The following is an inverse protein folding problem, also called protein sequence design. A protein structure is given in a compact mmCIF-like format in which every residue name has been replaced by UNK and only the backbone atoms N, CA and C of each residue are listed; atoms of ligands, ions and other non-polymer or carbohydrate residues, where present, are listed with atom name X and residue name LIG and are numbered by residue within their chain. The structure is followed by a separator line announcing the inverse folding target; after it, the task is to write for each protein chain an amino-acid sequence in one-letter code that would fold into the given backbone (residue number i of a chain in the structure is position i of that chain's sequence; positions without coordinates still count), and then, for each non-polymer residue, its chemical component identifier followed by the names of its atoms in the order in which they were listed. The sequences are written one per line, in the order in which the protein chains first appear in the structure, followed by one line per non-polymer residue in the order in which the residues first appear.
data_IF_018584399403
#
_entry.id   IF_018584399403
#
_cell.length_a   1.000
_cell.length_b   1.000
_cell.length_c   1.000
_cell.angle_alpha   90.00
_cell.angle_beta   90.00
_cell.angle_gamma   90.00
#
_symmetry.space_group_name_H-M   'P 1'
#
loop_
_entity.id
_entity.type
_entity.pdbx_description
1 polymer ?
#
# COMPACT_ATOMS: atom_id res chain seq x y z
N UNK A 1 -1.16 9.53 31.15
CA UNK A 1 -0.20 10.63 31.10
C UNK A 1 -1.44 11.65 31.00
N UNK A 2 -1.69 12.13 31.75
CA UNK A 2 -2.53 13.75 32.14
C UNK A 2 -1.99 14.34 30.28
N UNK A 3 -2.76 15.25 29.65
CA UNK A 3 -2.57 15.69 28.57
C UNK A 3 -2.71 15.21 27.23
N UNK A 4 -2.62 13.24 27.16
CA UNK A 4 -2.73 13.10 25.60
C UNK A 4 -4.54 13.35 25.22
N UNK A 5 -4.44 14.13 24.12
CA UNK A 5 -5.72 14.42 22.87
C UNK A 5 -5.18 13.76 22.21
N UNK A 6 -6.63 12.71 21.57
CA UNK A 6 -6.57 12.06 20.33
C UNK A 6 -7.78 12.70 19.35
N UNK A 7 -7.33 13.23 18.36
CA UNK A 7 -8.16 14.19 17.24
C UNK A 7 -7.52 13.31 15.56
N UNK A 8 -8.27 14.17 15.16
CA UNK A 8 -8.08 14.10 13.50
C UNK A 8 -6.84 14.70 13.19
N UNK A 9 -6.29 14.27 12.47
CA UNK A 9 -5.31 15.31 11.67
C UNK A 9 -5.83 16.20 10.74
N UNK A 10 -5.15 17.34 10.96
CA UNK A 10 -4.91 18.08 9.88
C UNK A 10 -4.04 17.64 8.61
N UNK A 11 -4.61 17.90 7.38
CA UNK A 11 -3.80 17.69 5.87
C UNK A 11 -2.01 18.35 5.81
N UNK A 12 -2.03 19.20 6.73
CA UNK A 12 -0.33 19.73 6.41
C UNK A 12 0.27 18.79 7.83
N UNK A 13 -0.75 18.25 9.17
CA UNK A 13 -0.23 17.51 9.84
C UNK A 13 0.73 15.76 9.28
N UNK A 14 -0.39 15.34 7.99
CA UNK A 14 -0.09 14.07 7.22
C UNK A 14 1.42 13.68 6.76
N UNK A 15 1.77 14.92 6.46
CA UNK A 15 3.48 15.15 5.67
C UNK A 15 4.35 14.84 7.05
N UNK A 16 4.23 15.15 7.70
CA UNK A 16 4.74 14.53 8.91
C UNK A 16 4.68 13.31 9.50
N UNK A 17 3.42 12.45 9.56
CA UNK A 17 3.19 11.01 9.58
C UNK A 17 4.27 10.51 8.30
N UNK A 18 3.96 10.89 7.63
CA UNK A 18 4.49 10.48 6.63
C UNK A 18 6.25 10.47 6.71
N UNK A 19 6.84 11.06 7.45
CA UNK A 19 7.99 11.32 7.42
C UNK A 19 8.58 10.45 9.00
N UNK A 20 7.41 10.18 9.55
CA UNK A 20 7.97 9.68 10.66
C UNK A 20 8.03 7.73 9.43
N UNK A 21 7.21 7.53 8.98
CA UNK A 21 7.15 6.65 8.04
C UNK A 21 8.62 6.45 6.96
N UNK A 22 9.45 7.56 6.95
CA UNK A 22 10.67 7.35 6.12
C UNK A 22 11.56 6.75 7.17
N UNK A 23 11.23 7.53 8.67
CA UNK A 23 12.57 7.25 9.33
C UNK A 23 12.37 5.60 10.24
N UNK A 24 11.14 5.39 9.93
CA UNK A 24 10.61 3.90 10.31
C UNK A 24 11.35 2.53 9.47
N UNK A 25 12.20 3.34 8.05
CA UNK A 25 12.47 2.51 7.04
C UNK A 25 11.55 2.13 5.96
N UNK A 26 10.37 2.89 6.06
CA UNK A 26 9.13 2.22 5.39
C UNK A 26 9.04 2.81 3.75
N UNK A 27 9.96 3.77 3.42
CA UNK A 27 10.17 4.59 1.87
C UNK A 27 8.89 4.50 1.50
N UNK A 28 7.82 5.49 1.93
CA UNK A 28 6.74 6.05 0.94
C UNK A 28 7.48 6.81 -0.09
N UNK A 29 6.19 6.83 -1.22
CA UNK A 29 6.37 7.43 -2.17
C UNK A 29 6.27 9.02 -2.16
N UNK A 30 6.90 9.71 -2.67
CA UNK A 30 6.96 11.13 -2.56
C UNK A 30 5.34 12.22 -2.91
N UNK A 31 4.48 11.57 -3.08
CA UNK A 31 2.90 11.87 -3.66
C UNK A 31 2.59 10.97 -2.67
N UNK A 32 2.58 10.17 -1.68
CA UNK A 32 1.38 9.24 -1.09
C UNK A 32 0.79 10.07 0.01
N UNK A 33 1.28 11.20 0.61
CA UNK A 33 0.31 11.59 1.51
C UNK A 33 -0.33 12.95 0.72
N UNK A 34 -0.71 13.01 -0.50
CA UNK A 34 -1.56 13.98 -1.27
C UNK A 34 -2.40 12.74 -1.89
N UNK A 35 -2.34 11.38 -2.06
CA UNK A 35 -3.02 10.27 -2.44
C UNK A 35 -3.91 9.77 -1.67
N UNK A 36 -3.04 9.77 -0.44
CA UNK A 36 -3.66 8.90 1.40
C UNK A 36 -5.36 10.16 1.38
N UNK A 37 -5.06 11.32 1.52
CA UNK A 37 -5.81 12.24 1.94
C UNK A 37 -7.09 12.36 0.76
N UNK A 38 -6.82 12.04 -0.54
CA UNK A 38 -8.11 12.37 -1.28
C UNK A 38 -8.88 10.90 -1.28
N UNK A 39 -8.23 9.81 -0.82
CA UNK A 39 -9.24 8.45 -0.40
C UNK A 39 -10.31 9.32 0.48
N UNK A 40 -9.65 9.30 1.62
CA UNK A 40 -10.39 9.80 3.05
C UNK A 40 -10.10 10.27 3.94
N UNK A 41 -10.18 12.02 4.17
CA UNK A 41 -9.66 12.97 4.67
C UNK A 41 -10.07 12.88 6.00
N UNK A 42 -11.40 12.14 6.64
CA UNK A 42 -11.91 11.85 8.10
C UNK A 42 -10.91 10.79 8.38
N UNK A 43 -9.97 10.42 7.70
CA UNK A 43 -9.40 8.53 7.93
C UNK A 43 -8.32 8.64 8.65
N UNK A 44 -7.56 10.27 9.22
CA UNK A 44 -6.28 9.88 9.62
C UNK A 44 -6.52 10.68 10.94
N UNK A 45 -5.60 9.76 11.88
CA UNK A 45 -5.87 10.33 13.31
C UNK A 45 -4.71 10.41 14.12
N UNK A 46 -4.43 11.50 14.84
CA UNK A 46 -3.15 11.88 15.72
C UNK A 46 -3.40 11.75 17.49
N UNK A 47 -2.25 11.14 17.90
CA UNK A 47 -2.11 11.68 19.66
C UNK A 47 -1.54 12.94 19.84
N UNK A 48 -1.87 13.80 20.57
CA UNK A 48 -1.16 15.05 20.53
C UNK A 48 -0.89 15.17 22.04
N UNK A 49 0.31 15.76 22.15
CA UNK A 49 0.31 16.57 23.96
C UNK A 49 1.34 17.19 23.66
N UNK A 50 0.79 18.36 24.67
CA UNK A 50 2.15 19.50 24.91
C UNK A 50 1.78 20.75 23.16
N UNK A 51 0.86 19.99 22.46
CA UNK A 51 0.55 21.17 21.50
C UNK A 51 1.30 20.60 20.56
N UNK A 52 2.33 19.04 20.38
CA UNK A 52 2.63 18.24 19.56
C UNK A 52 2.30 17.21 19.01
N UNK A 53 2.63 16.81 17.83
CA UNK A 53 2.10 15.77 17.57
C UNK A 53 2.79 14.21 17.73
N UNK A 54 2.58 13.34 18.81
CA UNK A 54 3.29 12.52 19.46
C UNK A 54 3.12 10.49 18.49
N UNK A 55 1.77 10.66 18.19
CA UNK A 55 1.70 9.06 17.22
C UNK A 55 0.52 9.55 16.00
N UNK A 56 0.32 8.64 15.14
CA UNK A 56 -0.04 8.84 14.23
C UNK A 56 -1.14 7.41 14.12
N UNK A 57 -2.15 7.11 13.22
CA UNK A 57 -2.79 6.33 12.64
C UNK A 57 -3.47 6.34 11.54
N UNK A 58 -3.81 5.88 10.45
CA UNK A 58 -5.00 6.24 9.58
C UNK A 58 -6.22 4.82 9.60
N UNK A 59 -7.12 5.23 9.08
CA UNK A 59 -8.46 4.35 9.17
C UNK A 59 -8.94 4.52 7.60
N UNK A 60 -8.63 4.49 6.78
CA UNK A 60 -9.17 4.43 5.70
C UNK A 60 -10.30 4.04 5.26
N UNK A 61 -11.78 4.37 5.03
CA UNK A 61 -12.84 3.84 4.08
C UNK A 61 -13.38 4.00 3.03
N UNK A 62 -12.85 3.09 1.98
CA UNK A 62 -12.91 2.87 0.86
C UNK A 62 -14.52 2.66 0.19
N UNK A 63 -15.41 2.13 0.89
CA UNK A 63 -16.52 1.99 0.70
C UNK A 63 -17.14 1.65 1.83
N UNK A 64 -18.76 1.00 2.29
CA UNK A 64 -19.89 0.56 2.96
C UNK A 64 -19.36 -0.52 3.89
N UNK A 65 -18.42 -1.35 3.02
CA UNK A 65 -17.78 -2.50 3.76
C UNK A 65 -16.92 -3.03 4.04
N UNK A 66 -15.10 -2.33 3.80
CA UNK A 66 -14.25 -2.29 3.59
C UNK A 66 -12.82 -1.13 3.87
N UNK A 67 -12.62 -1.31 4.91
CA UNK A 67 -11.45 -0.07 5.68
C UNK A 67 -10.22 -0.90 5.51
N UNK A 68 -9.03 0.33 5.80
CA UNK A 68 -7.68 -0.08 5.68
C UNK A 68 -7.07 0.52 6.68
N UNK A 69 -6.13 -0.33 7.39
CA UNK A 69 -5.40 0.50 8.65
C UNK A 69 -3.96 0.68 8.15
N UNK A 70 -2.88 1.89 8.50
CA UNK A 70 -2.11 2.54 8.30
C UNK A 70 -1.48 3.63 8.88
N UNK A 71 -0.27 3.72 8.55
CA UNK A 71 0.67 5.06 9.21
C UNK A 71 0.78 4.42 11.02
N UNK A 72 0.70 3.78 11.41
CA UNK A 72 0.14 3.56 12.31
C UNK A 72 1.81 3.62 13.67
N UNK A 73 2.26 4.86 14.20
CA UNK A 73 3.38 5.18 14.43
C UNK A 73 3.14 5.98 15.76
N UNK A 74 4.48 5.66 16.62
CA UNK A 74 4.12 6.72 17.62
C UNK A 74 5.43 6.95 18.32
N UNK A 75 6.36 7.97 17.82
CA UNK A 75 7.59 8.55 18.52
C UNK A 75 7.70 7.68 19.55
N UNK A 76 9.14 7.89 19.51
CA UNK A 76 10.30 6.38 19.95
C UNK A 76 10.00 6.56 21.80
N UNK A 77 10.21 8.22 22.22
CA UNK A 77 10.04 8.47 23.52
C UNK A 77 8.48 8.46 24.46
N UNK A 78 7.56 8.05 23.45
CA UNK A 78 6.42 7.82 23.99
C UNK A 78 5.54 6.63 23.86
N UNK A 79 7.14 5.50 23.02
CA UNK A 79 6.25 4.23 23.48
C UNK A 79 6.08 3.32 24.56
N UNK A 80 5.83 2.32 24.66
CA UNK A 80 5.09 1.53 26.54
C UNK A 80 4.40 1.81 27.19
N UNK A 81 3.93 3.19 27.20
CA UNK A 81 2.94 4.26 27.77
C UNK A 81 1.38 3.50 27.30
N UNK A 82 1.02 2.88 26.50
CA UNK A 82 -0.89 2.73 26.20
C UNK A 82 -0.64 3.61 25.30
N UNK A 83 -0.38 4.72 24.85
CA UNK A 83 -0.95 5.56 23.70
C UNK A 83 -0.93 5.35 22.61
N UNK A 84 -0.66 4.40 21.77
CA UNK A 84 -0.58 3.79 20.49
C UNK A 84 -1.91 2.94 20.81
N UNK A 85 -2.12 2.36 21.71
CA UNK A 85 -3.75 1.33 22.15
C UNK A 85 -4.69 2.47 21.86
N UNK A 86 -4.70 3.73 22.87
CA UNK A 86 -5.84 4.59 22.59
C UNK A 86 -5.91 4.90 21.56
N UNK A 87 -4.93 5.44 20.38
CA UNK A 87 -4.91 6.21 19.07
C UNK A 87 -5.67 4.85 18.59
N UNK A 88 -5.09 3.82 18.49
CA UNK A 88 -5.43 2.78 17.45
C UNK A 88 -7.22 2.46 17.53
N UNK A 89 -7.58 2.47 19.29
CA UNK A 89 -9.39 2.23 19.70
C UNK A 89 -9.75 3.42 19.11
N UNK A 90 -9.39 4.41 19.28
CA UNK A 90 -9.95 5.78 18.38
C UNK A 90 -10.42 5.81 17.11
N UNK A 91 -8.93 5.44 16.61
CA UNK A 91 -9.46 5.51 14.83
C UNK A 91 -10.23 4.32 14.37
N UNK A 92 -10.22 3.48 14.96
CA UNK A 92 -11.06 2.14 14.67
C UNK A 92 -12.60 2.01 14.85
N UNK A 93 -13.41 3.23 15.30
CA UNK A 93 -14.54 4.03 15.64
C UNK A 93 -14.79 4.36 14.22
N UNK A 94 -13.80 5.18 13.54
CA UNK A 94 -14.03 5.21 12.30
C UNK A 94 -14.42 4.41 10.96
N UNK A 95 -13.80 2.76 11.52
CA UNK A 95 -14.19 2.12 10.42
C UNK A 95 -15.45 1.41 10.88
N UNK A 96 -16.34 1.78 11.75
CA UNK A 96 -17.75 1.40 12.16
C UNK A 96 -18.07 -0.03 12.05
N UNK A 97 -18.44 -0.96 10.84
CA UNK A 97 -18.93 -2.18 10.73
C UNK A 97 -18.58 -2.93 10.02
N UNK A 98 -17.00 -1.89 9.21
CA UNK A 98 -16.31 -2.66 8.43
C UNK A 98 -15.21 -3.25 8.52
N UNK A 99 -14.64 -4.41 7.67
CA UNK A 99 -13.94 -5.56 7.64
C UNK A 99 -12.45 -4.48 7.52
N UNK A 100 -11.92 -4.18 8.40
CA UNK A 100 -10.65 -3.88 8.44
C UNK A 100 -9.31 -4.18 7.75
N UNK A 101 -8.68 -4.16 6.80
CA UNK A 101 -7.49 -4.74 7.01
C UNK A 101 -5.86 -4.06 7.37
N UNK A 102 -4.83 -4.32 7.34
CA UNK A 102 -3.84 -3.43 7.96
C UNK A 102 -2.83 -4.42 7.32
N UNK A 103 -1.97 -3.76 7.16
CA UNK A 103 -0.14 -4.73 6.88
C UNK A 103 0.91 -4.09 8.33
N UNK A 104 0.58 -4.96 8.93
CA UNK A 104 1.24 -5.11 10.08
C UNK A 104 2.76 -5.37 10.09
N UNK A 105 3.92 -4.92 11.02
CA UNK A 105 4.95 -5.26 11.20
C UNK A 105 5.13 -6.78 12.14
N UNK A 106 5.86 -7.52 11.75
CA UNK A 106 5.88 -9.06 11.79
C UNK A 106 6.06 -9.22 13.30
N UNK A 107 6.82 -8.90 13.67
CA UNK A 107 7.18 -8.80 15.53
C UNK A 107 6.00 -8.13 16.41
N UNK A 108 5.03 -7.08 15.80
CA UNK A 108 3.35 -7.09 16.58
C UNK A 108 2.44 -7.98 16.13
N UNK A 109 2.30 -8.88 15.62
CA UNK A 109 1.37 -9.68 15.36
C UNK A 109 0.69 -10.37 16.54
N UNK A 110 1.64 -10.40 17.32
CA UNK A 110 1.05 -11.18 19.05
C UNK A 110 0.03 -9.98 19.16
N UNK A 111 0.60 -8.35 19.04
CA UNK A 111 -0.40 -7.69 19.97
C UNK A 111 -1.79 -7.26 19.11
N UNK A 112 -1.52 -7.44 17.76
CA UNK A 112 -2.54 -6.94 17.30
C UNK A 112 -4.07 -8.11 17.49
N UNK A 113 -3.26 -9.50 17.13
CA UNK A 113 -4.37 -10.56 17.66
C UNK A 113 -4.97 -10.36 18.85
N UNK A 114 -3.98 -10.05 20.09
CA UNK A 114 -3.97 -10.27 21.24
C UNK A 114 -5.41 -8.79 21.88
N UNK A 115 -4.99 -7.82 21.50
CA UNK A 115 -5.39 -6.54 21.56
C UNK A 115 -6.24 -5.64 20.98
N UNK A 116 -5.89 -5.92 19.33
CA UNK A 116 -6.54 -5.50 18.66
C UNK A 116 -7.87 -5.66 17.71
N UNK A 117 -7.93 -7.05 17.87
CA UNK A 117 -8.98 -7.76 17.17
C UNK A 117 -8.55 -8.01 15.58
N UNK A 118 -7.32 -8.28 15.02
CA UNK A 118 -7.00 -8.58 14.18
C UNK A 118 -6.46 -9.50 13.88
N UNK A 119 -6.67 -10.45 12.80
CA UNK A 119 -5.98 -11.92 12.88
C UNK A 119 -5.22 -11.93 11.22
N UNK A 120 -3.89 -12.69 11.43
CA UNK A 120 -3.16 -12.92 10.61
C UNK A 120 -3.62 -13.79 9.40
N UNK A 121 -3.69 -13.09 8.15
CA UNK A 121 -3.82 -13.97 7.03
C UNK A 121 -3.15 -14.34 6.13
N UNK A 122 -1.65 -13.88 5.84
CA UNK A 122 -0.49 -14.00 5.06
C UNK A 122 0.83 -13.11 5.89
N UNK A 123 1.43 -13.22 5.03
CA UNK A 123 3.12 -12.34 4.85
C UNK A 123 3.03 -11.88 3.64
N UNK A 124 3.12 -10.38 3.55
CA UNK A 124 4.04 -9.64 2.65
C UNK A 124 5.56 -9.79 2.16
N UNK A 125 6.34 -9.75 1.68
CA UNK A 125 7.61 -9.57 1.49
C UNK A 125 7.96 -8.21 0.41
N UNK A 126 8.72 -6.84 0.83
CA UNK A 126 9.45 -6.40 -0.03
C UNK A 126 10.68 -6.66 -0.74
N UNK A 127 10.89 -6.86 -1.93
CA UNK A 127 12.07 -6.87 -2.09
C UNK A 127 12.78 -5.92 -2.82
N UNK A 128 13.82 -5.56 -3.14
CA UNK A 128 15.12 -4.61 -3.64
C UNK A 128 15.55 -4.90 -4.60
N UNK A 129 15.33 -4.07 -5.63
CA UNK A 129 15.80 -4.73 -7.29
C UNK A 129 16.34 -3.55 -8.10
N UNK A 130 17.16 -3.75 -8.85
CA UNK A 130 17.86 -2.64 -9.73
C UNK A 130 16.84 -2.21 -11.53
N UNK A 131 17.34 -1.54 -11.53
CA UNK A 131 15.96 -0.84 -12.61
C UNK A 131 17.21 -0.85 -14.02
N UNK A 132 16.44 -0.69 -15.42
CA UNK A 132 17.47 -0.71 -16.47
C UNK A 132 16.76 -2.33 -16.94
N UNK A 133 16.96 -2.37 -18.13
CA UNK A 133 17.03 -3.14 -19.62
C UNK A 133 16.34 -2.12 -20.24
N UNK A 134 15.25 -3.42 -21.10
CA UNK A 134 15.08 -2.51 -22.54
C UNK A 134 13.30 -2.50 -22.21
N UNK A 135 12.70 -1.28 -22.57
CA UNK A 135 11.01 -1.40 -23.17
C UNK A 135 10.79 -2.16 -24.06
N UNK A 136 9.72 -2.88 -23.41
CA UNK A 136 9.05 -4.19 -24.14
C UNK A 136 8.11 -3.60 -25.23
N UNK A 137 7.81 -4.24 -26.18
CA UNK A 137 6.70 -4.21 -26.79
C UNK A 137 5.43 -4.19 -26.64
N UNK A 138 4.52 -3.62 -26.83
CA UNK A 138 2.77 -3.82 -26.65
C UNK A 138 2.39 -3.39 -25.05
N UNK A 139 2.75 -2.94 -24.29
CA UNK A 139 2.58 -1.82 -23.75
C UNK A 139 1.83 -0.91 -23.61
N UNK A 140 0.70 -0.70 -23.54
CA UNK A 140 -0.22 0.83 -23.52
C UNK A 140 0.28 1.57 -22.36
N UNK A 141 0.69 2.70 -22.06
CA UNK A 141 0.58 3.70 -21.10
C UNK A 141 -0.96 3.78 -20.57
N UNK A 142 -0.99 3.55 -19.43
CA UNK A 142 -1.94 3.89 -18.18
C UNK A 142 -3.04 4.51 -18.53
N UNK A 143 -2.82 6.05 -18.99
CA UNK A 143 -3.48 7.31 -19.51
C UNK A 143 -4.58 6.78 -20.57
N UNK A 144 -3.78 5.87 -21.30
CA UNK A 144 -4.70 5.88 -22.43
C UNK A 144 -5.27 4.77 -22.85
N UNK A 145 -5.71 4.10 -21.15
CA UNK A 145 -6.65 3.32 -21.29
C UNK A 145 -7.94 3.67 -20.44
N UNK A 146 -8.92 2.77 -21.07
CA UNK A 146 -9.78 3.46 -20.71
C UNK A 146 -10.71 3.12 -19.08
N UNK A 147 -11.22 4.32 -18.48
CA UNK A 147 -10.50 4.32 -17.18
C UNK A 147 -11.64 3.25 -16.58
N UNK A 148 -12.98 3.22 -16.95
CA UNK A 148 -14.06 2.29 -16.15
C UNK A 148 -13.81 0.81 -16.67
N UNK A 149 -12.91 0.89 -17.60
CA UNK A 149 -12.16 -1.11 -17.74
C UNK A 149 -10.97 -1.12 -16.79
N UNK A 150 -10.44 -0.19 -16.42
CA UNK A 150 -8.87 -0.09 -15.66
C UNK A 150 -9.58 -0.25 -14.15
N UNK A 151 -10.59 0.17 -13.72
CA UNK A 151 -11.38 0.44 -12.41
C UNK A 151 -11.94 -0.75 -11.91
N UNK A 152 -12.97 -1.36 -12.89
CA UNK A 152 -13.26 -2.51 -12.78
C UNK A 152 -11.88 -3.76 -13.02
N UNK A 153 -10.85 -4.26 -13.27
CA UNK A 153 -9.70 -4.60 -13.30
C UNK A 153 -8.93 -4.51 -12.01
N UNK A 154 -8.86 -3.45 -11.33
CA UNK A 154 -8.84 -3.02 -10.15
C UNK A 154 -9.72 -3.43 -8.98
N UNK A 155 -10.21 -2.88 -9.10
CA UNK A 155 -11.58 -3.38 -7.78
C UNK A 155 -11.69 -4.95 -7.86
N UNK A 156 -11.45 -6.06 -8.87
CA UNK A 156 -11.64 -7.36 -8.77
C UNK A 156 -10.18 -7.82 -8.07
N UNK A 157 -9.20 -6.81 -7.73
CA UNK A 157 -7.85 -7.30 -7.18
C UNK A 157 -7.60 -6.45 -5.64
N UNK A 158 -8.91 -5.58 -5.75
CA UNK A 158 -8.27 -4.83 -4.22
C UNK A 158 -10.24 -5.22 -3.68
N UNK A 159 -9.89 -5.40 -1.80
CA UNK A 159 -11.21 -5.55 -1.63
C UNK A 159 -12.33 -5.01 -1.79
N UNK A 160 -12.16 -3.44 -2.43
CA UNK A 160 -12.97 -2.29 -2.17
C UNK A 160 -12.74 -1.62 -3.82
N UNK A 161 -14.07 -0.98 -4.08
CA UNK A 161 -14.13 0.43 -5.14
C UNK A 161 -12.86 1.45 -4.79
N UNK A 162 -11.89 1.90 -5.27
CA UNK A 162 -10.96 3.00 -5.18
C UNK A 162 -11.03 3.84 -6.15
N UNK A 163 -12.24 4.11 -6.61
CA UNK A 163 -12.18 5.27 -7.98
C UNK A 163 -11.50 6.89 -7.55
N UNK A 164 -11.32 7.22 -6.76
CA UNK A 164 -10.73 8.72 -6.03
C UNK A 164 -9.57 7.85 -6.28
N UNK A 165 -8.56 7.18 -5.30
CA UNK A 165 -7.63 6.97 -5.18
C UNK A 165 -6.79 6.58 -6.71
N UNK A 166 -7.56 5.79 -7.52
CA UNK A 166 -7.14 5.34 -8.69
C UNK A 166 -6.76 6.37 -9.71
N UNK A 167 -7.61 7.29 -9.56
CA UNK A 167 -8.05 8.15 -10.62
C UNK A 167 -6.32 8.98 -10.52
N UNK A 168 -6.47 9.53 -9.07
CA UNK A 168 -4.99 10.41 -8.45
C UNK A 168 -3.67 9.18 -8.89
N UNK A 169 -3.77 7.95 -8.36
CA UNK A 169 -2.69 7.17 -8.62
C UNK A 169 -1.87 7.15 -9.96
N UNK A 170 -3.02 7.22 -11.13
CA UNK A 170 -2.35 6.71 -12.34
C UNK A 170 -2.34 8.42 -12.88
N UNK A 171 -2.76 9.17 -12.70
CA UNK A 171 -2.59 10.75 -13.53
C UNK A 171 -1.38 11.41 -12.50
N UNK A 172 -1.06 11.40 -11.79
CA UNK A 172 -0.31 11.93 -10.65
C UNK A 172 1.61 12.03 -11.57
N UNK A 173 1.70 13.34 -11.62
CA UNK A 173 2.90 13.66 -12.94
C UNK A 173 4.23 12.67 -12.53
N UNK A 174 4.64 12.09 -11.16
CA UNK A 174 5.83 11.58 -11.01
C UNK A 174 5.72 10.10 -11.23
N UNK A 175 4.04 9.36 -11.45
CA UNK A 175 3.94 8.15 -11.28
C UNK A 175 4.01 7.69 -12.98
N UNK A 176 4.39 6.79 -13.12
CA UNK A 176 4.74 5.87 -14.56
C UNK A 176 4.00 5.26 -14.40
N UNK A 177 2.78 4.63 -15.53
CA UNK A 177 1.78 3.27 -15.37
C UNK A 177 1.74 2.75 -16.68
N UNK A 178 1.65 1.52 -16.45
CA UNK A 178 1.19 0.52 -18.52
C UNK A 178 0.26 -0.11 -18.25
N UNK A 179 -0.31 -0.63 -18.76
CA UNK A 179 -1.31 -1.65 -18.80
C UNK A 179 -0.93 -2.84 -20.02
N UNK A 180 -0.99 -4.20 -19.91
CA UNK A 180 -0.71 -5.06 -21.07
C UNK A 180 -2.54 -5.42 -21.34
N UNK A 181 -2.84 -4.97 -22.67
CA UNK A 181 -4.09 -5.36 -23.35
C UNK A 181 -4.02 -6.24 -24.58
N UNK A 182 -5.27 -7.66 -23.98
CA UNK A 182 -5.02 -8.63 -25.31
C UNK A 182 -5.87 -7.68 -26.98
N UNK A 183 -5.23 -8.97 -27.84
CA UNK A 183 -5.81 -8.30 -29.04
C UNK A 183 -7.35 -7.98 -29.16
N UNK A 184 -8.46 -7.86 -28.01
CA UNK A 184 -9.35 -7.68 -27.75
C UNK A 184 -9.77 -6.20 -27.74
N UNK A 185 -8.54 -5.67 -26.87
CA UNK A 185 -8.69 -4.61 -25.91
C UNK A 185 -9.11 -4.74 -24.63
N UNK A 186 -8.83 -5.98 -24.12
CA UNK A 186 -9.04 -6.28 -22.85
C UNK A 186 -7.98 -6.29 -22.21
N UNK A 187 -8.09 -5.54 -20.36
CA UNK A 187 -6.78 -5.50 -19.87
C UNK A 187 -6.13 -7.09 -19.08
N UNK A 188 -5.33 -7.46 -19.44
CA UNK A 188 -4.72 -8.98 -19.00
C UNK A 188 -3.66 -8.57 -17.68
N UNK A 189 -3.64 -7.17 -17.35
CA UNK A 189 -2.60 -6.68 -16.40
C UNK A 189 -1.98 -5.13 -16.48
N UNK A 190 -1.58 -4.61 -15.12
CA UNK A 190 -1.65 -2.97 -15.25
C UNK A 190 -0.21 -3.16 -13.97
N UNK A 191 0.66 -2.06 -13.96
CA UNK A 191 1.13 -1.44 -13.08
C UNK A 191 1.51 -0.03 -12.86
N UNK A 192 1.93 0.18 -11.45
CA UNK A 192 2.26 1.53 -11.46
C UNK A 192 3.65 1.65 -10.56
N UNK A 193 4.53 2.76 -11.44
CA UNK A 193 5.99 3.10 -10.65
C UNK A 193 5.45 4.61 -10.04
N UNK A 194 6.02 4.73 -8.84
CA UNK A 194 6.36 6.35 -8.48
C UNK A 194 7.66 6.21 -7.78
N UNK A 195 7.75 7.34 -7.65
CA UNK A 195 9.00 7.95 -7.26
C UNK A 195 8.81 7.99 -5.36
N UNK A 196 9.97 7.31 -4.91
CA UNK A 196 9.94 7.17 -3.31
C UNK A 196 11.44 8.35 -2.84
N UNK A 197 11.23 8.21 -1.29
CA UNK A 197 12.63 8.79 -0.24
C UNK A 197 13.89 7.96 -0.93
N UNK A 198 13.53 6.61 -0.95
CA UNK A 198 14.50 5.69 -2.12
C UNK A 198 14.43 5.40 -3.33
N UNK A 199 14.99 5.80 -4.27
CA UNK A 199 14.99 4.98 -5.66
C UNK A 199 13.22 5.01 -5.88
N UNK A 200 12.52 3.88 -6.62
CA UNK A 200 11.45 3.80 -6.58
C UNK A 200 10.47 2.29 -6.00
N UNK A 201 8.68 2.49 -5.94
CA UNK A 201 8.45 1.70 -5.55
C UNK A 201 7.30 0.86 -7.39
N UNK A 202 7.76 -0.09 -7.36
CA UNK A 202 6.30 -0.68 -8.26
C UNK A 202 4.73 -1.24 -7.45
N UNK A 203 3.91 -0.52 -7.61
CA UNK A 203 2.74 -0.57 -6.93
C UNK A 203 1.00 0.09 -7.57
N UNK A 204 0.12 -0.64 -7.93
CA UNK A 204 -0.12 -2.23 -7.60
C UNK A 204 0.57 -2.72 -9.28
N UNK A 205 1.18 -3.88 -9.01
CA UNK A 205 1.17 -4.61 -10.11
C UNK A 205 0.50 -5.89 -10.49
N UNK A 206 -0.44 -5.25 -10.90
CA UNK A 206 -2.10 -6.78 -10.97
C UNK A 206 -2.04 -7.50 -12.39
N UNK A 207 -1.77 -8.35 -12.43
CA UNK A 207 -1.45 -9.38 -13.67
C UNK A 207 -2.18 -10.60 -13.84
N UNK A 208 -2.76 -11.02 -14.87
CA UNK A 208 -3.72 -12.42 -15.27
C UNK A 208 -2.34 -13.49 -14.94
N UNK A 209 -1.44 -13.69 -15.41
CA UNK A 209 -0.09 -14.59 -15.14
C UNK A 209 1.14 -13.44 -14.88
N UNK A 210 2.23 -14.68 -14.33
CA UNK A 210 3.18 -13.97 -14.71
C UNK A 210 4.16 -13.56 -15.69
N UNK A 211 4.21 -14.04 -16.72
CA UNK A 211 4.46 -13.48 -18.24
C UNK A 211 3.89 -11.91 -18.45
N UNK A 212 2.89 -11.73 -17.97
CA UNK A 212 1.76 -10.77 -18.01
C UNK A 212 2.58 -9.66 -16.98
N UNK A 213 2.95 -10.11 -15.82
CA UNK A 213 3.87 -9.28 -15.22
C UNK A 213 4.84 -8.93 -15.03
N UNK A 214 5.57 -9.73 -15.93
CA UNK A 214 7.08 -9.72 -16.23
C UNK A 214 7.29 -8.73 -17.28
N UNK A 215 6.61 -8.66 -18.65
CA UNK A 215 6.29 -7.53 -19.54
C UNK A 215 6.19 -5.92 -18.59
N UNK A 216 5.34 -5.96 -18.15
CA UNK A 216 4.86 -5.02 -17.37
C UNK A 216 6.03 -3.91 -16.09
N UNK A 217 6.41 -5.12 -15.67
CA UNK A 217 7.61 -4.70 -14.77
C UNK A 217 8.21 -4.28 -15.15
N UNK A 218 9.08 -5.06 -16.43
CA UNK A 218 10.28 -4.21 -17.55
C UNK A 218 10.08 -3.04 -17.97
N UNK A 219 8.77 -2.82 -18.54
CA UNK A 219 8.25 -1.49 -19.08
C UNK A 219 8.81 -0.32 -18.10
N UNK A 220 8.14 -0.49 -16.62
CA UNK A 220 8.16 -0.02 -15.81
C UNK A 220 9.44 0.73 -15.11
N UNK A 221 10.45 -0.57 -15.20
CA UNK A 221 12.06 -0.51 -14.84
C UNK A 221 13.04 0.37 -15.68
N UNK A 222 12.32 -0.02 -16.91
CA UNK A 222 13.29 0.25 -18.06
C UNK A 222 13.94 1.50 -18.27
N UNK A 223 13.50 2.84 -17.70
CA UNK A 223 13.89 4.39 -18.00
C UNK A 223 14.43 4.78 -16.56
N UNK A 224 15.23 3.70 -15.68
CA UNK A 224 15.52 4.11 -14.28
C UNK A 224 16.74 3.20 -14.26
N UNK A 225 17.73 2.98 -15.25
CA UNK A 225 19.03 2.27 -15.25
C UNK A 225 19.69 2.06 -14.04
N UNK A 226 20.34 1.33 -13.19
CA UNK A 226 21.20 1.28 -12.20
C UNK A 226 20.58 2.10 -10.80
N UNK A 227 18.90 2.67 -10.76
CA UNK A 227 18.80 3.11 -10.07
C UNK A 227 17.98 1.90 -9.15
N UNK A 228 17.63 1.98 -7.53
CA UNK A 228 16.44 1.04 -6.93
C UNK A 228 15.90 0.87 -7.29
N UNK A 229 14.92 -0.24 -7.25
CA UNK A 229 13.39 -0.09 -7.39
C UNK A 229 12.99 -1.66 -6.18
N UNK A 230 11.51 -0.73 -5.77
CA UNK A 230 11.00 -1.74 -4.87
C UNK A 230 9.81 -2.63 -5.54
N UNK A 231 9.65 -3.88 -5.02
CA UNK A 231 8.29 -5.28 -4.88
C UNK A 231 7.88 -4.98 -3.86
N UNK A 232 7.02 -5.02 -3.58
CA UNK A 232 5.94 -5.34 -2.52
C UNK A 232 4.79 -6.57 -2.97
N UNK A 233 5.32 -8.02 -2.44
CA UNK A 233 4.78 -9.32 -3.04
C UNK A 233 4.31 -9.87 -1.99
N UNK A 234 2.59 -10.16 -2.06
CA UNK A 234 1.93 -11.25 -1.26
C UNK A 234 2.86 -12.38 -1.34
N UNK A 235 3.52 -13.25 -0.03
CA UNK A 235 4.08 -14.65 -0.45
C UNK A 235 3.15 -15.78 -0.47
N UNK A 236 2.33 -15.76 -0.16
CA UNK A 236 1.33 -16.95 -1.32
C UNK A 236 1.03 -17.41 -2.41
N UNK A 237 1.52 -15.67 -3.55
CA UNK A 237 1.83 -16.28 -5.27
C UNK A 237 2.83 -16.65 -5.41
N UNK A 238 3.10 -17.75 -5.28
CA UNK A 238 4.39 -19.01 -5.72
C UNK A 238 4.85 -17.91 -7.10
N UNK A 239 3.97 -17.24 -8.14
CA UNK A 239 5.01 -16.77 -9.31
C UNK A 239 5.25 -15.38 -9.16
N UNK A 240 5.16 -15.15 -7.97
CA UNK A 240 5.22 -13.75 -7.78
C UNK A 240 6.80 -13.49 -6.95
N UNK A 241 7.01 -14.96 -6.18
CA UNK A 241 7.99 -15.15 -5.63
C UNK A 241 9.13 -15.40 -6.31
N UNK A 242 8.46 -16.39 -6.90
CA UNK A 242 9.52 -16.60 -8.42
C UNK A 242 9.77 -15.34 -9.36
N UNK A 243 9.34 -14.56 -9.66
CA UNK A 243 9.45 -13.39 -10.55
C UNK A 243 10.65 -12.48 -9.76
N UNK A 244 10.87 -12.70 -8.52
CA UNK A 244 11.98 -11.73 -7.83
C UNK A 244 12.80 -12.50 -7.47
N UNK A 245 12.72 -14.16 -7.24
CA UNK A 245 13.98 -15.05 -7.49
C UNK A 245 14.88 -14.56 -8.40
N UNK A 246 13.74 -15.13 -9.71
CA UNK A 246 14.77 -15.31 -10.73
C UNK A 246 14.96 -13.88 -11.59
N UNK A 247 15.13 -12.60 -10.94
CA UNK A 247 15.69 -11.16 -11.22
C UNK A 247 16.57 -10.97 -10.00
N UNK A 248 16.50 -11.87 -9.02
CA UNK A 248 17.97 -12.14 -8.06
C UNK A 248 17.49 -10.54 -7.06
N UNK A 249 16.42 -10.43 -6.71
CA UNK A 249 15.84 -9.51 -6.00
C UNK A 249 16.20 -9.62 -4.46
N UNK A 250 16.21 -8.67 -3.85
CA UNK A 250 16.90 -9.49 -2.38
C UNK A 250 15.73 -8.35 -1.66
N UNK A 251 15.33 -9.34 -0.23
CA UNK A 251 14.06 -9.26 0.49
C UNK A 251 14.67 -8.20 1.62
N UNK A 252 13.84 -6.91 1.55
CA UNK A 252 14.78 -6.23 2.70
C UNK A 252 13.65 -5.89 3.41
N UNK A 253 12.33 -6.02 3.54
CA UNK A 253 11.37 -5.78 4.27
C UNK A 253 9.92 -6.85 4.52
N UNK A 254 9.61 -7.15 5.93
CA UNK A 254 8.13 -8.23 6.10
C UNK A 254 7.14 -7.60 6.59
N UNK A 255 5.87 -7.50 5.74
CA UNK A 255 5.10 -7.38 6.62
C UNK A 255 3.88 -8.49 6.96
N UNK A 256 3.23 -8.28 7.82
CA UNK A 256 1.83 -9.30 7.39
C UNK A 256 0.72 -8.76 8.06
N UNK A 257 -0.16 -9.45 6.51
CA UNK A 257 -1.70 -8.48 5.81
C UNK A 257 -2.19 -9.13 7.21
N UNK A 258 -3.07 -9.23 8.02
CA UNK A 258 -4.07 -8.63 9.04
C UNK A 258 -5.44 -8.23 8.52
N UNK A 259 -6.68 -8.64 9.04
CA UNK A 259 -7.87 -8.42 8.96
C UNK A 259 -8.63 -8.66 10.26
N UNK A 260 -9.91 -7.35 10.41
CA UNK A 260 -10.55 -7.76 11.56
C UNK A 260 -11.73 -8.64 11.79
N UNK A 261 -11.79 -9.41 10.70
CA UNK A 261 -12.66 -11.01 10.53
C UNK A 261 -11.31 -11.62 9.88
N UNK A 262 -11.65 -13.64 10.42
CA UNK A 262 -10.77 -14.59 9.73
C UNK A 262 -11.67 -14.97 8.38
N UNK A 263 -12.31 -14.43 7.86
CA UNK A 263 -12.87 -14.80 6.74
C UNK A 263 -13.15 -13.63 5.87
N UNK A 264 -11.99 -12.27 5.38
CA UNK A 264 -12.08 -11.39 4.46
C UNK A 264 -12.78 -11.82 2.93
N UNK A 265 -12.81 -10.58 2.47
CA UNK A 265 -13.66 -10.72 0.78
C UNK A 265 -12.26 -11.22 0.68
N UNK A 266 -12.59 -12.78 -0.51
CA UNK A 266 -11.87 -13.21 -1.22
C UNK A 266 -11.11 -12.73 -2.29
N UNK A 267 -9.67 -12.61 -2.37
CA UNK A 267 -9.04 -11.71 -3.88
C UNK A 267 -8.06 -12.46 -4.52
N UNK A 268 -8.00 -13.03 -5.72
CA UNK A 268 -7.19 -13.66 -6.68
C UNK A 268 -5.82 -13.38 -6.27
N UNK A 269 -5.24 -13.76 -4.99
CA UNK A 269 -4.06 -13.68 -4.62
C UNK A 269 -2.56 -14.04 -6.25
N UNK A 270 -3.14 -15.15 -6.64
CA UNK A 270 -2.26 -15.22 -7.68
C UNK A 270 -2.40 -14.52 -8.75
N UNK A 271 -3.29 -13.78 -8.74
CA UNK A 271 -3.04 -12.24 -10.17
C UNK A 271 -2.17 -11.12 -9.02
N UNK A 272 -2.05 -10.71 -7.95
CA UNK A 272 -1.37 -9.96 -7.66
C UNK A 272 -0.01 -9.94 -7.35
N UNK A 273 0.58 -9.69 -7.96
CA UNK A 273 2.28 -9.56 -7.97
C UNK A 273 3.10 -8.83 -7.53
N UNK A 274 2.21 -7.71 -7.07
CA UNK A 274 2.52 -6.27 -6.63
C UNK A 274 1.19 -5.76 -5.61
N UNK A 275 1.37 -5.58 -4.47
CA UNK A 275 0.32 -4.84 -3.48
C UNK A 275 0.37 -2.88 -3.84
N UNK A 276 -0.66 -2.64 -3.60
CA UNK A 276 -0.34 -1.09 -3.95
C UNK A 276 0.79 -0.22 -2.80
N UNK A 277 0.39 -0.91 -1.75
CA UNK A 277 1.18 0.11 -0.77
C UNK A 277 0.99 -0.71 0.50
N UNK A 278 1.96 -0.90 1.70
CA UNK A 278 1.57 -1.52 2.86
C UNK A 278 0.98 -0.54 4.08
N UNK A 279 0.86 0.80 3.24
CA UNK A 279 0.06 1.97 3.97
C UNK A 279 -1.34 1.72 3.74
N UNK A 280 -1.54 1.84 2.70
CA UNK A 280 -3.35 1.60 2.20
C UNK A 280 -3.60 0.21 1.57
N UNK A 281 -3.03 -0.74 1.23
CA UNK A 281 -3.58 -2.01 0.87
C UNK A 281 -3.03 -2.21 -0.59
#
# INVERSE_FOLDING_TARGET
MEGVQIRKMRQDELTAAVEWAVAEGWNPGLADAECFWLEDPEGFFCAEADGEMIGSVSVLNYDDRFAFAGLYIVRPEYRGKGIGMQLYRHAMRHAGSRIVGGDGVVAMVPKYEKGGGLFLHYNNARYEGIGGGRMPDGLTPIRDVKFSDLLAYDTARFPAKRESFLRFWISHKDHLGFAKLDKNGKIEGYGVRRTCHKGYKVGPLFAKDRKTAEVILEGLIAGIPGEPFYLDIPRPNAAAVALVEDRRMVPVFFTARLYSTKDPVPLPLDEIFGVTTFELG
#
